data_IF_638280895668
#
_entry.id   IF_638280895668
#
_cell.length_a   1.000
_cell.length_b   1.000
_cell.length_c   1.000
_cell.angle_alpha   90.00
_cell.angle_beta   90.00
_cell.angle_gamma   90.00
#
_symmetry.space_group_name_H-M   'P 1'
#
loop_
_entity.id
_entity.type
_entity.pdbx_description
1 polymer ?
#
# COMPACT_ATOMS: atom_id res chain seq x y z
N UNK A 1 23.66 43.04 -29.69
CA UNK A 1 22.66 42.04 -29.58
C UNK A 1 23.38 40.97 -30.70
N UNK A 2 23.22 39.45 -30.48
CA UNK A 2 23.19 38.59 -31.13
C UNK A 2 23.35 37.37 -30.26
N UNK A 3 21.90 36.50 -30.41
CA UNK A 3 21.91 35.65 -29.40
C UNK A 3 22.68 34.14 -29.74
N UNK A 4 22.39 33.32 -29.01
CA UNK A 4 22.67 32.04 -28.77
C UNK A 4 24.51 31.22 -28.36
N UNK A 5 24.61 31.10 -27.47
CA UNK A 5 25.20 29.94 -27.03
C UNK A 5 24.77 28.71 -26.32
N UNK A 6 23.11 28.23 -26.41
CA UNK A 6 23.05 27.45 -25.59
C UNK A 6 23.84 25.78 -25.59
N UNK A 7 24.76 25.76 -24.68
CA UNK A 7 25.27 24.53 -24.49
C UNK A 7 24.61 23.61 -23.53
N UNK A 8 23.57 23.29 -23.47
CA UNK A 8 22.90 22.26 -22.30
C UNK A 8 24.29 21.40 -22.51
N UNK A 9 24.91 21.24 -21.76
CA UNK A 9 25.82 20.10 -21.16
C UNK A 9 25.01 19.29 -20.51
N UNK A 10 25.63 17.56 -20.70
CA UNK A 10 25.16 16.45 -19.98
C UNK A 10 23.94 15.81 -20.67
N UNK A 11 23.82 15.42 -21.98
CA UNK A 11 23.23 14.03 -22.02
C UNK A 11 22.35 13.44 -21.15
N UNK A 12 20.97 13.20 -21.50
CA UNK A 12 20.29 12.33 -21.00
C UNK A 12 20.29 11.15 -20.87
N UNK A 13 21.41 10.37 -20.33
CA UNK A 13 21.71 8.97 -20.43
C UNK A 13 20.50 7.66 -20.37
N UNK A 14 20.07 7.64 -21.47
CA UNK A 14 19.05 6.79 -21.70
C UNK A 14 19.54 5.50 -20.84
N UNK A 15 18.99 4.93 -20.14
CA UNK A 15 19.10 3.07 -19.83
C UNK A 15 20.29 2.90 -18.45
N UNK A 16 20.30 3.96 -17.74
CA UNK A 16 20.53 3.66 -16.12
C UNK A 16 19.74 3.85 -14.82
N UNK A 17 18.48 3.35 -15.25
CA UNK A 17 17.73 3.58 -14.17
C UNK A 17 18.30 1.98 -13.78
N UNK A 18 19.50 2.08 -12.63
CA UNK A 18 19.71 0.84 -11.71
C UNK A 18 18.53 0.45 -11.59
N UNK A 19 17.76 -1.05 -11.68
CA UNK A 19 16.70 -1.39 -10.61
C UNK A 19 17.66 -1.48 -9.31
N UNK A 20 17.64 -0.96 -9.02
CA UNK A 20 18.20 -0.84 -6.90
C UNK A 20 17.45 -2.24 -6.95
N UNK A 21 17.76 -3.23 -6.24
CA UNK A 21 17.01 -4.57 -5.80
C UNK A 21 16.66 -3.84 -4.90
N UNK A 22 15.21 -3.22 -4.72
CA UNK A 22 14.52 -3.37 -3.47
C UNK A 22 14.75 -4.32 -2.79
N UNK A 23 15.37 -4.25 -1.25
CA UNK A 23 15.58 -4.81 0.04
C UNK A 23 13.79 -5.05 0.14
N UNK A 24 13.70 -6.59 -0.10
CA UNK A 24 11.88 -6.81 0.08
C UNK A 24 11.72 -6.75 1.38
N UNK A 25 13.17 -7.53 2.15
CA UNK A 25 12.75 -7.74 4.16
C UNK A 25 12.83 -6.43 4.53
N UNK A 26 13.86 -5.38 4.43
CA UNK A 26 13.29 -4.20 4.81
C UNK A 26 12.63 -3.71 4.38
N UNK A 27 11.91 -3.23 2.97
CA UNK A 27 10.61 -3.23 2.64
C UNK A 27 9.46 -3.40 3.24
N UNK A 28 9.34 -4.75 4.04
CA UNK A 28 8.29 -5.47 4.40
C UNK A 28 8.45 -4.65 5.80
N UNK A 29 9.30 -5.24 6.93
CA UNK A 29 9.57 -4.47 7.72
C UNK A 29 8.89 -3.10 7.79
N UNK A 30 9.42 -2.71 7.18
CA UNK A 30 8.89 -0.96 7.14
C UNK A 30 7.01 -0.81 6.73
N UNK A 31 6.84 -1.31 5.64
CA UNK A 31 5.49 -1.20 5.87
C UNK A 31 4.98 -2.23 7.11
N UNK A 32 5.24 -2.96 7.96
CA UNK A 32 4.73 -3.68 8.87
C UNK A 32 4.25 -2.73 9.65
N UNK A 33 5.31 -2.17 10.10
CA UNK A 33 5.65 -1.33 11.23
C UNK A 33 4.82 -0.23 11.53
N UNK A 34 4.36 0.59 9.65
CA UNK A 34 3.40 1.51 9.69
C UNK A 34 2.09 1.08 9.85
N UNK A 35 1.44 -0.08 9.43
CA UNK A 35 0.55 -1.23 9.46
C UNK A 35 0.14 -1.11 11.07
N UNK A 36 1.06 -1.20 11.82
CA UNK A 36 1.24 -1.55 13.39
C UNK A 36 0.81 -0.53 13.79
N UNK A 37 1.42 0.21 13.29
CA UNK A 37 1.26 1.74 14.06
C UNK A 37 0.13 2.89 14.14
N UNK A 38 -0.72 2.60 12.98
CA UNK A 38 -1.71 3.22 12.11
C UNK A 38 -2.96 2.29 11.96
N UNK A 39 -2.92 1.16 11.98
CA UNK A 39 -4.39 0.55 11.45
C UNK A 39 -4.20 -0.56 12.89
N UNK A 40 -3.88 -1.38 12.83
CA UNK A 40 -3.82 -2.30 13.70
C UNK A 40 -3.93 -1.83 15.63
N UNK A 41 -3.67 -0.72 15.84
CA UNK A 41 -3.88 0.07 16.63
C UNK A 41 -5.18 0.53 16.70
N UNK A 42 -6.26 0.58 15.78
CA UNK A 42 -7.60 1.11 15.32
C UNK A 42 -8.59 0.21 15.89
N UNK A 43 -9.62 0.96 17.09
CA UNK A 43 -10.70 0.28 17.28
C UNK A 43 -11.63 -0.33 16.26
N UNK A 44 -12.05 -1.38 16.11
CA UNK A 44 -13.14 -2.03 15.57
C UNK A 44 -14.10 -0.63 15.69
N UNK A 45 -14.70 -0.58 14.00
CA UNK A 45 -15.64 0.51 13.91
C UNK A 45 -17.09 -0.61 14.15
N UNK A 46 -17.92 0.27 13.92
CA UNK A 46 -19.49 0.30 14.47
C UNK A 46 -19.74 -0.79 13.01
N UNK A 47 -19.03 0.01 11.88
CA UNK A 47 -19.69 -0.92 10.56
C UNK A 47 -19.20 -2.14 10.55
N UNK A 48 -17.62 -2.72 10.79
CA UNK A 48 -17.33 -3.54 10.93
C UNK A 48 -18.08 -4.94 11.81
N UNK A 49 -18.31 -4.53 13.06
CA UNK A 49 -18.94 -5.33 14.01
C UNK A 49 -20.22 -5.08 13.02
N UNK A 50 -21.17 -4.64 12.95
CA UNK A 50 -22.57 -4.93 11.98
C UNK A 50 -22.41 -5.99 11.10
N UNK A 51 -20.89 -5.72 10.00
CA UNK A 51 -20.95 -6.82 9.09
C UNK A 51 -20.94 -8.32 10.11
N UNK A 52 -19.93 -7.79 10.52
CA UNK A 52 -19.63 -9.75 11.64
C UNK A 52 -21.05 -10.46 11.78
N UNK A 53 -22.03 -9.37 12.79
CA UNK A 53 -23.19 -9.69 13.30
C UNK A 53 -23.82 -10.38 11.94
N UNK A 54 -23.68 -9.94 10.81
CA UNK A 54 -25.09 -10.14 9.80
C UNK A 54 -24.30 -11.71 9.10
N UNK A 55 -23.15 -11.60 8.93
CA UNK A 55 -22.12 -12.62 8.36
C UNK A 55 -23.05 -14.05 9.62
N UNK A 56 -22.55 -13.85 10.68
CA UNK A 56 -23.41 -14.81 11.82
C UNK A 56 -24.74 -15.24 11.54
N UNK A 57 -25.83 -14.09 11.82
CA UNK A 57 -26.74 -14.64 11.56
C UNK A 57 -27.29 -15.21 10.04
N UNK A 58 -26.80 -14.95 8.88
CA UNK A 58 -26.89 -15.94 7.81
C UNK A 58 -26.11 -17.42 7.95
N UNK A 59 -25.45 -17.53 8.61
CA UNK A 59 -24.36 -18.85 8.85
C UNK A 59 -25.79 -19.59 9.82
N UNK A 60 -26.21 -18.57 10.54
CA UNK A 60 -27.16 -19.89 11.45
C UNK A 60 -28.48 -19.98 10.75
N UNK A 61 -29.12 -18.95 9.97
CA UNK A 61 -29.82 -19.56 9.13
C UNK A 61 -29.81 -20.50 8.09
N UNK A 62 -28.30 -20.90 7.70
CA UNK A 62 -27.97 -21.78 6.33
C UNK A 62 -28.16 -23.15 7.43
N UNK A 63 -27.98 -23.18 8.88
CA UNK A 63 -27.83 -24.55 9.61
C UNK A 63 -29.44 -24.93 10.05
N UNK A 64 -30.40 -23.41 9.64
CA UNK A 64 -31.40 -23.79 10.28
C UNK A 64 -32.30 -24.40 9.44
N UNK A 65 -32.26 -24.59 8.29
CA UNK A 65 -32.63 -24.44 6.71
C UNK A 65 -31.60 -26.03 6.29
N UNK A 66 -30.98 -26.60 6.75
CA UNK A 66 -30.31 -27.83 6.41
C UNK A 66 -30.87 -28.82 7.65
#
# INVERSE_FOLDING_TARGET
MKPSMVASDGHLRAGQTLKQSIDTRQLGLTLRTVYEGSVDTQPITDTHVELLLRLRQKERELRRAS
#
